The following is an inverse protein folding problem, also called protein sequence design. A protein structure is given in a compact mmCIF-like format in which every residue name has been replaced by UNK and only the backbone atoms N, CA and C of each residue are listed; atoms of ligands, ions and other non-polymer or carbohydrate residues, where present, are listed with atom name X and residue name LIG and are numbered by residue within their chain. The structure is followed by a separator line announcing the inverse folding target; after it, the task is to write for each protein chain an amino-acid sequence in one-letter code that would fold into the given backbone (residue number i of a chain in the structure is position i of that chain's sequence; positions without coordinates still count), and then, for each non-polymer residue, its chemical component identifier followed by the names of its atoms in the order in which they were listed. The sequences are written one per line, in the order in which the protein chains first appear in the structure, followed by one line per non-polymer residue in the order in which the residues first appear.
data_IF_586552272150
#
_entry.id   IF_586552272150
#
_cell.length_a   1.000
_cell.length_b   1.000
_cell.length_c   1.000
_cell.angle_alpha   90.00
_cell.angle_beta   90.00
_cell.angle_gamma   90.00
#
_symmetry.space_group_name_H-M   'P 1'
#
loop_
_entity.id
_entity.type
_entity.pdbx_description
1 polymer ?
#
# COMPACT_ATOMS: atom_id res chain seq x y z
N UNK A 1 -3.75 -5.28 -9.40
CA UNK A 1 -3.04 -5.07 -8.30
C UNK A 1 -2.10 -4.14 -9.25
N UNK A 2 -1.73 -2.59 -9.16
CA UNK A 2 -0.82 -2.05 -9.99
C UNK A 2 0.59 -2.03 -9.86
N UNK A 3 1.41 -2.46 -10.80
CA UNK A 3 3.17 -3.09 -11.40
C UNK A 3 3.60 -1.76 -11.37
N UNK A 4 2.68 -0.46 -11.91
CA UNK A 4 3.64 0.54 -12.20
C UNK A 4 4.92 1.16 -10.96
N UNK A 5 6.04 1.50 -11.42
CA UNK A 5 6.98 2.15 -11.06
C UNK A 5 6.16 3.27 -10.12
N UNK A 6 5.59 4.02 -11.16
CA UNK A 6 5.08 4.86 -10.26
C UNK A 6 4.12 4.84 -9.01
N UNK A 7 3.52 3.77 -9.16
CA UNK A 7 3.12 3.13 -8.19
C UNK A 7 3.65 2.85 -6.68
N UNK A 8 4.92 2.20 -6.91
CA UNK A 8 5.61 1.75 -6.02
C UNK A 8 6.27 2.56 -5.31
N UNK A 9 6.74 3.40 -6.18
CA UNK A 9 7.25 4.73 -5.57
C UNK A 9 6.22 5.54 -4.46
N UNK A 10 5.19 5.84 -4.74
CA UNK A 10 3.69 5.88 -3.70
C UNK A 10 3.62 5.28 -2.95
N UNK A 11 3.66 4.13 -2.77
CA UNK A 11 3.86 3.17 -1.78
C UNK A 11 4.55 3.18 -0.74
N UNK A 12 6.00 2.96 -1.24
CA UNK A 12 7.39 3.17 -0.77
C UNK A 12 7.42 4.63 -0.15
N UNK A 13 6.90 5.53 -0.46
CA UNK A 13 6.80 7.12 0.55
C UNK A 13 5.51 7.30 1.10
N UNK A 14 4.51 6.46 1.27
CA UNK A 14 3.87 6.99 2.15
C UNK A 14 4.04 5.98 3.02
N UNK A 15 4.67 6.54 4.27
CA UNK A 15 5.75 5.54 5.58
C UNK A 15 4.46 5.29 5.91
N UNK A 16 3.41 6.26 6.80
CA UNK A 16 2.61 6.32 7.82
C UNK A 16 1.52 4.91 7.14
N UNK A 17 1.24 4.59 5.63
CA UNK A 17 0.83 3.43 5.28
C UNK A 17 1.41 2.70 5.50
N UNK A 18 2.28 2.52 5.39
CA UNK A 18 3.68 1.42 5.26
C UNK A 18 3.34 0.57 6.52
N UNK A 19 3.56 1.92 7.58
CA UNK A 19 3.47 1.75 9.05
C UNK A 19 2.66 0.95 9.49
N UNK A 20 1.12 0.86 9.13
CA UNK A 20 -0.20 0.68 9.37
C UNK A 20 -0.37 -1.18 8.50
N UNK A 21 0.54 -1.23 7.83
CA UNK A 21 0.95 -2.79 7.02
C UNK A 21 0.44 -3.93 8.31
N UNK A 22 -0.45 -4.57 8.27
CA UNK A 22 -0.44 -5.91 8.98
C UNK A 22 -0.61 -6.76 8.00
N UNK A 23 0.29 -7.47 7.10
CA UNK A 23 0.12 -8.54 6.61
C UNK A 23 -0.53 -9.79 6.41
N UNK A 24 -1.36 -10.08 5.76
CA UNK A 24 -2.45 -10.43 5.70
C UNK A 24 -2.36 -11.83 4.08
N UNK A 25 -2.99 -12.42 4.75
CA UNK A 25 -2.59 -13.77 3.20
C UNK A 25 -3.13 -13.30 1.45
N UNK A 26 -2.69 -13.12 0.93
CA UNK A 26 -2.89 -12.67 -0.33
C UNK A 26 -2.19 -11.13 -0.66
N UNK A 27 -1.73 -10.65 0.28
CA UNK A 27 -1.12 -9.45 -0.04
C UNK A 27 -0.10 -9.38 -1.04
N UNK A 28 0.00 -8.06 -1.26
CA UNK A 28 0.95 -7.97 -2.61
C UNK A 28 2.51 -7.01 -1.74
N UNK A 29 3.30 -7.33 -1.81
CA UNK A 29 4.74 -6.18 -1.49
C UNK A 29 5.45 -6.27 -2.87
N UNK A 30 6.06 -5.95 -2.58
CA UNK A 30 7.86 -5.24 -3.51
C UNK A 30 8.89 -5.86 -2.41
N UNK A 31 9.91 -6.49 -2.77
CA UNK A 31 10.83 -7.07 -2.11
C UNK A 31 12.37 -7.16 -2.40
N UNK A 32 13.42 -6.70 -1.94
CA UNK A 32 14.77 -7.27 -2.45
C UNK A 32 15.39 -8.30 -1.66
N UNK A 33 16.57 -8.67 -2.43
CA UNK A 33 17.73 -9.82 -1.90
C UNK A 33 17.43 -9.77 -0.49
N UNK A 34 17.75 -8.52 0.63
CA UNK A 34 17.74 -8.49 1.71
C UNK A 34 16.84 -8.70 2.51
N UNK A 35 15.47 -8.88 1.81
CA UNK A 35 14.78 -9.17 2.80
C UNK A 35 14.25 -9.90 2.92
N UNK A 36 14.94 -11.13 2.14
CA UNK A 36 14.73 -12.68 2.30
C UNK A 36 15.94 -13.04 2.95
N UNK A 37 15.50 -14.42 3.83
CA UNK A 37 17.13 -15.76 4.28
C UNK A 37 17.20 -16.31 3.06
N UNK A 38 16.62 -16.40 2.12
CA UNK A 38 16.84 -17.10 0.64
C UNK A 38 17.17 -16.50 -0.90
N UNK A 39 18.83 -15.92 -0.85
CA UNK A 39 19.38 -15.41 -1.37
C UNK A 39 18.95 -15.58 -2.95
N UNK A 40 18.85 -16.40 -3.20
CA UNK A 40 18.11 -16.95 -4.55
C UNK A 40 16.81 -16.13 -5.03
N UNK A 41 16.10 -15.38 -4.33
CA UNK A 41 14.97 -14.88 -4.34
C UNK A 41 15.38 -13.70 -4.86
N UNK A 42 14.97 -13.09 -5.99
CA UNK A 42 14.89 -11.97 -6.57
C UNK A 42 14.24 -10.73 -6.18
N UNK A 43 14.99 -9.64 -6.69
CA UNK A 43 14.34 -8.15 -6.21
C UNK A 43 12.56 -8.02 -7.32
N UNK A 44 11.49 -8.56 -6.33
CA UNK A 44 10.69 -8.71 -7.42
C UNK A 44 9.31 -8.21 -6.54
N UNK A 45 7.57 -8.13 -6.91
CA UNK A 45 6.65 -8.68 -6.85
C UNK A 45 6.62 -9.83 -6.09
N UNK A 46 6.38 -10.13 -4.98
CA UNK A 46 5.72 -10.99 -4.42
C UNK A 46 4.37 -10.99 -3.54
N UNK A 47 3.93 -12.29 -3.13
CA UNK A 47 2.47 -12.41 -2.47
C UNK A 47 3.08 -12.76 -1.37
N UNK A 48 2.48 -12.48 -0.30
CA UNK A 48 2.67 -12.83 1.22
C UNK A 48 1.46 -14.18 0.89
N UNK A 49 2.05 -15.25 1.35
CA UNK A 49 1.55 -16.50 1.77
C UNK A 49 1.96 -17.37 3.10
N UNK A 50 1.31 -17.27 4.24
CA UNK A 50 1.21 -18.66 5.10
C UNK A 50 0.77 -19.93 4.43
N UNK A 51 1.53 -20.38 4.83
CA UNK A 51 1.20 -22.00 4.89
C UNK A 51 1.59 -22.81 6.36
N UNK A 52 0.78 -23.46 6.18
CA UNK A 52 0.68 -24.28 7.39
C UNK A 52 1.74 -25.81 7.95
N UNK A 53 2.24 -25.78 6.37
CA UNK A 53 3.96 -26.57 6.61
C UNK A 53 5.03 -25.74 5.91
N UNK A 54 5.18 -24.39 5.55
CA UNK A 54 6.30 -23.48 5.97
C UNK A 54 6.52 -23.35 4.48
N UNK A 55 6.74 -24.61 3.88
CA UNK A 55 7.61 -24.93 2.70
C UNK A 55 7.55 -24.12 1.23
N UNK A 56 6.52 -23.20 1.27
CA UNK A 56 5.71 -22.85 0.24
C UNK A 56 5.88 -20.93 0.76
N UNK A 57 5.99 -20.51 1.67
CA UNK A 57 5.66 -19.48 1.95
C UNK A 57 6.99 -18.64 1.54
N UNK A 58 6.63 -17.67 1.26
CA UNK A 58 7.57 -16.10 0.78
C UNK A 58 6.85 -15.18 1.73
N UNK A 59 7.80 -14.70 2.73
CA UNK A 59 7.48 -13.91 3.78
C UNK A 59 8.78 -13.33 3.91
N UNK A 60 9.11 -11.93 4.13
CA UNK A 60 10.41 -11.14 4.69
C UNK A 60 10.50 -12.03 5.91
N UNK A 61 12.02 -11.87 5.93
CA UNK A 61 12.91 -12.74 6.94
C UNK A 61 12.34 -12.20 8.31
N UNK A 62 12.03 -11.04 8.85
CA UNK A 62 11.56 -10.70 9.94
C UNK A 62 10.15 -10.98 10.30
N UNK A 63 9.41 -11.51 9.56
CA UNK A 63 7.85 -11.51 9.70
C UNK A 63 7.53 -12.87 10.70
N UNK A 64 7.33 -12.74 11.95
CA UNK A 64 7.12 -14.01 12.93
C UNK A 64 5.41 -14.29 12.39
N UNK A 65 5.63 -15.68 11.84
CA UNK A 65 4.03 -16.39 11.77
C UNK A 65 3.19 -16.71 12.72
N UNK A 66 4.25 -16.92 13.56
CA UNK A 66 3.57 -17.46 15.34
C UNK A 66 2.94 -16.08 15.94
N UNK A 67 3.28 -14.97 15.80
CA UNK A 67 2.82 -14.01 16.42
C UNK A 67 2.02 -12.88 15.38
N UNK A 68 2.20 -13.20 14.70
CA UNK A 68 1.57 -12.58 13.24
C UNK A 68 2.43 -11.05 13.39
N UNK A 69 3.62 -11.06 13.39
CA UNK A 69 4.06 -9.82 13.45
C UNK A 69 5.75 -9.63 12.72
N UNK A 70 5.77 -8.53 12.39
CA UNK A 70 7.29 -8.27 12.52
C UNK A 70 8.20 -7.63 13.51
N UNK A 71 9.48 -8.65 13.62
CA UNK A 71 10.29 -8.48 14.95
C UNK A 71 11.35 -7.40 14.52
N UNK A 72 11.09 -6.80 13.57
CA UNK A 72 12.24 -5.74 13.02
C UNK A 72 11.58 -4.84 11.80
N UNK A 73 12.35 -3.78 11.37
CA UNK A 73 12.17 -3.13 10.64
C UNK A 73 12.14 -4.15 9.52
N UNK A 74 11.52 -3.95 8.27
CA UNK A 74 11.48 -4.15 6.63
C UNK A 74 11.55 -3.28 5.36
N UNK A 75 12.57 -3.34 4.64
CA UNK A 75 12.66 -2.38 3.56
C UNK A 75 11.08 -2.96 2.99
N UNK A 76 10.41 -4.10 2.78
CA UNK A 76 9.62 -4.53 2.20
C UNK A 76 8.15 -3.25 1.83
N UNK A 77 8.15 -3.40 0.50
CA UNK A 77 7.05 -2.18 0.25
C UNK A 77 5.69 -2.62 -0.08
N UNK A 78 4.49 -2.51 0.95
CA UNK A 78 3.20 -3.38 0.50
C UNK A 78 2.51 -2.50 -0.47
N UNK A 79 2.01 -3.50 -1.18
CA UNK A 79 1.18 -2.84 -2.57
C UNK A 79 -0.28 -2.81 -2.29
N UNK A 80 -0.84 -2.18 -1.62
CA UNK A 80 -2.37 -2.40 -1.50
C UNK A 80 -3.42 -2.49 -2.46
N UNK A 81 -3.88 -3.53 -2.61
CA UNK A 81 -5.34 -3.65 -3.21
C UNK A 81 -6.14 -2.71 -3.16
N UNK A 82 -7.33 -2.73 -4.33
CA UNK A 82 -8.14 -1.54 -4.33
C UNK A 82 -8.87 -1.68 -3.15
N UNK A 83 -9.52 -3.56 -3.00
CA UNK A 83 -10.06 -4.06 -1.45
C UNK A 83 -9.38 -3.51 -0.32
N UNK A 84 -8.12 -3.45 0.13
CA UNK A 84 -7.33 -3.31 0.89
C UNK A 84 -7.66 -1.45 1.04
N UNK A 85 -7.49 -0.55 0.22
CA UNK A 85 -7.86 0.60 0.43
C UNK A 85 -8.90 0.90 0.92
N UNK A 86 -9.91 0.21 0.02
CA UNK A 86 -11.42 0.72 0.60
C UNK A 86 -11.43 0.13 2.21
N UNK A 87 -11.13 -0.82 2.75
CA UNK A 87 -11.39 -1.86 3.34
C UNK A 87 -10.58 -0.56 4.89
N UNK A 88 -9.61 0.20 4.45
CA UNK A 88 -8.91 1.11 4.96
C UNK A 88 -9.85 1.89 5.49
N UNK A 89 -11.55 2.49 4.77
CA UNK A 89 -12.26 3.37 5.40
C UNK A 89 -13.44 3.10 5.44
N UNK A 90 -13.41 3.81 6.98
CA UNK A 90 -15.28 3.54 7.78
C UNK A 90 -16.20 4.51 7.05
N UNK A 91 -16.89 3.56 6.43
CA UNK A 91 -18.08 4.33 5.88
C UNK A 91 -19.37 3.57 6.55
N UNK A 92 -20.25 4.13 6.74
CA UNK A 92 -21.44 3.18 6.77
C UNK A 92 -22.05 2.65 5.82
N UNK A 93 -22.17 3.05 4.60
CA UNK A 93 -22.45 2.53 3.22
C UNK A 93 -21.46 2.51 2.42
N UNK A 94 -21.43 1.60 1.03
CA UNK A 94 -20.61 2.04 0.22
C UNK A 94 -20.75 2.96 -0.90
N UNK A 95 -22.00 3.51 -0.89
CA UNK A 95 -22.66 4.96 -1.44
C UNK A 95 -21.93 6.43 -0.78
N UNK A 96 -21.84 5.98 0.46
CA UNK A 96 -21.08 7.22 1.37
C UNK A 96 -19.72 7.24 0.79
N UNK A 97 -18.88 6.37 0.99
CA UNK A 97 -18.07 6.20 0.26
C UNK A 97 -17.04 6.62 -1.17
N UNK A 98 -18.05 5.95 -2.25
CA UNK A 98 -17.98 6.48 -3.17
C UNK A 98 -18.64 8.11 -3.43
N UNK A 99 -19.28 8.18 -2.83
CA UNK A 99 -19.56 9.63 -2.84
C UNK A 99 -18.56 10.57 -2.54
N UNK A 100 -18.13 10.49 -1.40
CA UNK A 100 -16.76 11.12 -0.60
C UNK A 100 -15.40 11.28 -1.68
N UNK A 101 -15.12 10.19 -2.33
CA UNK A 101 -14.23 9.89 -3.19
C UNK A 101 -14.52 11.05 -4.47
N UNK A 102 -15.98 10.64 -4.96
CA UNK A 102 -15.96 10.94 -5.78
C UNK A 102 -16.29 13.13 -5.79
N UNK A 103 -16.29 13.51 -4.66
CA UNK A 103 -16.58 14.87 -3.92
C UNK A 103 -14.66 15.33 -3.91
N UNK A 104 -13.95 14.41 -3.27
CA UNK A 104 -12.65 15.04 -3.56
C UNK A 104 -12.05 14.43 -4.94
N UNK A 105 -11.91 13.43 -5.66
CA UNK A 105 -11.85 13.72 -6.68
C UNK A 105 -11.70 15.41 -7.69
N UNK A 106 -13.52 15.43 -7.92
CA UNK A 106 -13.77 16.43 -8.33
C UNK A 106 -13.32 18.10 -7.35
N UNK A 107 -12.60 18.08 -6.90
CA UNK A 107 -12.35 19.38 -5.80
C UNK A 107 -10.38 19.00 -6.81
N UNK A 108 -9.70 17.77 -7.19
CA UNK A 108 -8.60 17.95 -7.32
C UNK A 108 -8.24 19.01 -8.38
N UNK A 109 -7.08 19.81 -8.51
CA UNK A 109 -7.12 20.77 -9.97
C UNK A 109 -6.88 19.45 -11.02
N UNK A 110 -6.44 19.80 -12.43
CA UNK A 110 -6.00 19.25 -13.65
C UNK A 110 -4.87 18.52 -13.30
N UNK A 111 -3.79 19.64 -12.77
CA UNK A 111 -2.20 18.97 -12.38
C UNK A 111 -2.58 17.83 -11.43
N UNK A 112 -3.34 17.99 -10.36
CA UNK A 112 -3.58 16.98 -9.33
C UNK A 112 -4.07 15.22 -9.93
N UNK A 113 -4.97 15.98 -11.03
CA UNK A 113 -5.78 14.91 -11.10
C UNK A 113 -4.57 13.99 -12.16
N UNK A 114 -3.66 14.42 -13.17
CA UNK A 114 -2.65 14.48 -13.94
C UNK A 114 -1.86 13.81 -12.95
N UNK A 115 -1.24 13.46 -11.68
CA UNK A 115 -0.24 13.01 -11.27
C UNK A 115 -0.72 11.18 -10.79
N UNK A 116 -2.06 11.20 -10.98
CA UNK A 116 -2.58 9.55 -10.66
C UNK A 116 -3.35 9.00 -12.13
N UNK A 117 -2.50 8.05 -12.66
CA UNK A 117 -2.47 7.54 -13.89
C UNK A 117 -3.23 6.70 -13.89
N UNK A 118 -3.51 6.03 -12.90
CA UNK A 118 -4.13 4.26 -12.68
C UNK A 118 -5.38 4.68 -11.76
N UNK A 119 -6.66 3.88 -11.35
CA UNK A 119 -7.51 3.36 -10.02
C UNK A 119 -6.73 3.32 -9.03
N UNK A 120 -6.15 2.67 -8.92
CA UNK A 120 -5.03 2.32 -7.64
C UNK A 120 -4.57 3.49 -7.14
N UNK A 121 -3.24 4.26 -8.00
CA UNK A 121 -2.89 5.33 -7.47
C UNK A 121 -4.09 6.49 -6.99
N UNK A 122 -4.91 6.49 -7.81
CA UNK A 122 -6.04 7.60 -7.05
C UNK A 122 -6.87 7.23 -5.57
N UNK A 123 -7.39 6.00 -5.57
CA UNK A 123 -7.46 5.35 -4.48
C UNK A 123 -6.42 5.31 -3.44
N UNK A 124 -4.85 4.92 -3.82
CA UNK A 124 -4.05 5.55 -2.55
C UNK A 124 -4.01 7.03 -2.47
N UNK A 125 -4.56 8.07 -3.54
CA UNK A 125 -4.46 9.62 -2.90
C UNK A 125 -5.22 9.42 -1.82
N UNK A 126 -6.67 8.49 -2.23
CA UNK A 126 -7.87 9.31 -1.84
C UNK A 126 -7.46 8.84 0.25
N UNK A 127 -7.13 7.77 0.21
CA UNK A 127 -6.38 7.03 1.22
C UNK A 127 -5.58 7.67 2.65
N UNK A 128 -4.47 8.13 1.48
CA UNK A 128 -3.20 9.11 2.48
C UNK A 128 -4.12 10.92 2.47
N UNK A 129 -5.05 10.80 1.71
CA UNK A 129 -5.56 12.30 2.23
C UNK A 129 -6.39 11.93 3.45
N UNK A 130 -7.47 10.99 3.65
CA UNK A 130 -8.62 10.92 3.95
C UNK A 130 -7.82 10.78 5.98
N UNK A 131 -7.12 9.56 6.01
CA UNK A 131 -6.82 8.93 6.60
C UNK A 131 -5.41 9.41 7.93
N UNK A 132 -4.83 10.14 6.47
CA UNK A 132 -3.19 10.55 7.18
C UNK A 132 -3.55 11.71 6.50
N UNK A 133 -4.35 12.66 6.30
CA UNK A 133 -4.32 14.40 5.60
C UNK A 133 -2.89 15.00 4.59
N UNK A 134 -2.72 13.51 4.39
CA UNK A 134 -1.52 13.94 2.75
C UNK A 134 -1.63 13.85 1.49
N UNK A 135 -1.69 14.48 0.88
CA UNK A 135 -1.47 14.60 -0.75
C UNK A 135 0.20 14.39 -1.47
N UNK A 136 -0.04 13.90 -2.75
CA UNK A 136 0.88 13.67 -3.31
C UNK A 136 1.21 15.14 -4.23
N UNK A 137 2.31 15.59 -4.29
CA UNK A 137 3.07 16.67 -5.11
C UNK A 137 3.45 16.29 -6.11
N UNK A 138 3.89 14.90 -6.44
CA UNK A 138 4.82 14.37 -7.73
C UNK A 138 5.62 13.81 -7.05
N UNK A 139 6.22 14.21 -6.06
CA UNK A 139 7.59 13.45 -5.88
C UNK A 139 7.55 13.05 -4.35
N UNK A 140 6.79 13.45 -3.68
CA UNK A 140 6.08 12.92 -2.03
C UNK A 140 5.07 13.26 -1.93
N UNK A 141 4.98 12.46 -0.31
CA UNK A 141 3.34 13.10 0.72
C UNK A 141 3.79 14.01 1.53
N UNK A 142 2.87 15.04 1.14
CA UNK A 142 2.92 16.28 1.85
C UNK A 142 1.71 16.53 3.23
N UNK A 143 2.27 17.06 3.97
CA UNK A 143 0.67 17.71 4.76
C UNK A 143 -0.38 18.68 4.10
N UNK A 144 -1.30 18.75 4.01
CA UNK A 144 -2.22 19.29 3.41
C UNK A 144 -2.45 20.39 4.38
N UNK A 145 -2.18 21.78 4.33
CA UNK A 145 -2.65 22.89 5.37
C UNK A 145 -3.87 23.04 4.71
N UNK A 146 -5.05 22.71 5.87
CA UNK A 146 -6.49 23.43 5.88
C UNK A 146 -6.58 24.55 5.72
#
# INVERSE_FOLDING_TARGET
MDKSKEYLKKCAKAIELQNDWQPKNGDWFYGTKEDFDDDDLPQDYYQFFDCEDDYYAVLPKYYNLKKKEFEDETDCVWLPSLEDMQGMLLYDTPLDEIKDFADWVAKLTISEQERFRTTHQLWLGFVMYKNHTMVWNGKDWVFKQR
#
